data_IF_456859769497
#
_entry.id   IF_456859769497
#
_cell.length_a   1.000
_cell.length_b   1.000
_cell.length_c   1.000
_cell.angle_alpha   90.00
_cell.angle_beta   90.00
_cell.angle_gamma   90.00
#
_symmetry.space_group_name_H-M   'P 1'
#
loop_
_entity.id
_entity.type
_entity.pdbx_description
1 polymer ?
#
# COMPACT_ATOMS: atom_id res chain seq x y z
N UNK A 1 22.69 73.54 7.84
CA UNK A 1 23.87 73.95 8.98
C UNK A 1 23.65 73.10 10.08
N UNK A 2 24.87 72.16 10.55
CA UNK A 2 26.10 72.31 11.14
C UNK A 2 25.41 71.76 12.79
N UNK A 3 26.14 70.88 13.32
CA UNK A 3 27.36 70.49 13.45
C UNK A 3 26.88 68.87 14.37
N UNK A 4 27.41 67.51 14.46
CA UNK A 4 28.72 67.28 14.37
C UNK A 4 29.20 67.07 15.74
N UNK A 5 29.35 66.10 16.96
CA UNK A 5 30.23 65.03 17.50
C UNK A 5 30.02 63.63 17.55
N UNK A 6 30.41 63.00 17.13
CA UNK A 6 30.90 61.48 17.57
C UNK A 6 32.43 62.10 17.48
N UNK A 7 33.57 61.31 18.31
CA UNK A 7 33.46 60.17 18.31
C UNK A 7 34.37 59.06 19.88
N UNK A 8 34.03 57.42 20.28
CA UNK A 8 34.97 56.68 20.36
C UNK A 8 34.47 55.28 20.74
N UNK A 9 34.79 54.39 19.57
CA UNK A 9 35.81 53.26 19.48
C UNK A 9 35.01 52.16 20.78
N UNK A 10 35.01 51.52 20.41
CA UNK A 10 35.50 50.01 20.26
C UNK A 10 35.46 49.00 19.71
N UNK A 11 36.75 48.39 18.90
CA UNK A 11 37.22 47.40 18.23
C UNK A 11 36.67 45.77 18.82
N UNK A 12 35.71 45.36 17.95
CA UNK A 12 35.64 43.83 18.15
C UNK A 12 35.58 43.42 16.66
N UNK A 13 36.40 41.99 16.41
CA UNK A 13 36.62 41.76 15.68
C UNK A 13 35.61 40.12 15.12
N UNK A 14 34.66 39.66 13.90
CA UNK A 14 34.67 38.47 13.79
C UNK A 14 35.78 37.62 13.10
N UNK A 15 35.98 36.87 14.00
CA UNK A 15 36.93 35.31 13.76
C UNK A 15 36.69 34.36 12.97
N UNK A 16 37.24 34.54 12.06
CA UNK A 16 37.03 33.07 10.70
C UNK A 16 36.91 31.89 11.38
N UNK A 17 35.28 31.50 11.47
CA UNK A 17 34.84 30.12 11.48
C UNK A 17 35.54 29.08 10.18
N UNK A 18 36.34 28.36 10.39
CA UNK A 18 36.95 27.58 9.42
C UNK A 18 35.22 26.71 8.71
N UNK A 19 35.14 26.60 7.33
CA UNK A 19 34.05 25.38 7.17
C UNK A 19 34.88 24.24 7.09
N UNK A 20 34.54 23.20 7.54
CA UNK A 20 34.50 21.74 7.49
C UNK A 20 33.65 21.29 6.57
N UNK A 21 34.72 21.02 5.33
CA UNK A 21 34.57 19.73 4.38
C UNK A 21 34.13 18.44 4.47
N UNK A 22 32.64 18.08 4.47
CA UNK A 22 32.04 17.05 4.62
C UNK A 22 32.20 16.53 3.43
N UNK A 23 32.74 15.31 3.29
CA UNK A 23 32.68 14.15 2.50
C UNK A 23 31.20 14.10 1.53
N UNK A 24 31.81 14.20 0.24
CA UNK A 24 30.43 13.94 -0.46
C UNK A 24 30.51 12.62 -1.67
N UNK A 25 30.43 11.15 -0.66
CA UNK A 25 30.27 9.95 -1.10
C UNK A 25 29.01 9.18 -1.46
N UNK A 26 28.06 10.62 -1.55
CA UNK A 26 26.24 9.60 -1.68
C UNK A 26 25.87 9.53 -2.65
N UNK A 27 26.71 9.85 -3.94
CA UNK A 27 26.07 9.88 -5.37
C UNK A 27 25.82 8.45 -6.14
N UNK A 28 26.65 7.66 -5.71
CA UNK A 28 26.64 6.61 -6.84
C UNK A 28 25.50 5.78 -5.90
N UNK A 29 24.60 5.69 -4.91
CA UNK A 29 23.33 4.59 -4.02
C UNK A 29 22.59 4.91 -4.84
N UNK A 30 22.17 6.35 -5.48
CA UNK A 30 20.82 6.73 -5.81
C UNK A 30 21.05 6.46 -7.29
N UNK A 31 21.96 5.79 -8.35
CA UNK A 31 21.69 5.48 -9.42
C UNK A 31 21.15 4.23 -9.24
N UNK A 32 22.31 3.29 -8.19
CA UNK A 32 21.51 1.77 -8.40
C UNK A 32 20.46 1.47 -7.58
N UNK A 33 19.92 2.42 -6.87
CA UNK A 33 18.57 2.32 -6.40
C UNK A 33 17.59 2.62 -7.82
N UNK A 34 17.77 3.98 -8.11
CA UNK A 34 16.56 4.38 -9.55
C UNK A 34 16.40 3.12 -10.46
N UNK A 35 17.70 2.30 -11.01
CA UNK A 35 17.90 1.65 -11.86
C UNK A 35 17.23 -0.07 -11.48
N UNK A 36 17.53 -0.39 -10.16
CA UNK A 36 16.71 -1.29 -9.71
C UNK A 36 15.23 -0.94 -9.81
N UNK A 37 14.73 -0.03 -9.53
CA UNK A 37 13.42 0.52 -9.38
C UNK A 37 12.98 0.43 -10.72
N UNK A 38 13.62 0.76 -11.77
CA UNK A 38 13.28 1.18 -13.23
C UNK A 38 13.14 -0.85 -13.69
N UNK A 39 14.15 -1.75 -13.40
CA UNK A 39 13.82 -3.16 -13.70
C UNK A 39 12.46 -3.66 -13.28
N UNK A 40 12.45 -3.22 -11.62
CA UNK A 40 11.01 -4.10 -11.20
C UNK A 40 9.86 -3.71 -12.07
N UNK A 41 9.48 -2.21 -12.24
CA UNK A 41 8.94 -1.61 -12.93
C UNK A 41 8.89 -2.36 -14.61
N UNK A 42 9.69 -2.90 -15.32
CA UNK A 42 9.50 -3.37 -16.01
C UNK A 42 9.38 -4.67 -16.42
N UNK A 43 9.69 -5.46 -15.10
CA UNK A 43 9.36 -7.02 -15.18
C UNK A 43 7.93 -7.05 -14.31
N UNK A 44 7.47 -6.23 -13.87
CA UNK A 44 5.84 -5.53 -13.66
C UNK A 44 4.88 -5.62 -15.03
N UNK A 45 5.38 -4.95 -15.66
CA UNK A 45 4.81 -4.83 -16.81
C UNK A 45 5.07 -5.61 -18.02
N UNK A 46 6.04 -6.93 -18.03
CA UNK A 46 6.39 -7.73 -18.23
C UNK A 46 5.04 -8.94 -17.97
N UNK A 47 5.22 -9.14 -16.54
CA UNK A 47 4.26 -9.93 -16.26
C UNK A 47 2.74 -9.93 -16.60
N UNK A 48 2.29 -8.80 -16.82
CA UNK A 48 0.94 -8.19 -16.90
C UNK A 48 0.82 -8.63 -18.71
N UNK A 49 1.85 -8.40 -19.59
CA UNK A 49 1.68 -8.93 -20.86
C UNK A 49 1.65 -10.53 -20.96
N UNK A 50 2.67 -10.95 -20.22
CA UNK A 50 2.74 -12.29 -20.09
C UNK A 50 1.25 -13.17 -19.71
N UNK A 51 0.22 -12.29 -18.61
CA UNK A 51 -0.93 -12.78 -18.39
C UNK A 51 -2.11 -12.25 -19.45
N UNK A 52 -1.89 -11.27 -20.00
CA UNK A 52 -2.44 -10.84 -21.47
C UNK A 52 -2.27 -11.64 -22.57
N UNK A 53 -0.84 -12.46 -22.79
CA UNK A 53 -1.10 -13.48 -24.06
C UNK A 53 -1.94 -14.78 -23.29
N UNK A 54 -1.60 -15.30 -21.62
CA UNK A 54 -2.12 -16.25 -21.74
C UNK A 54 -3.86 -16.62 -21.22
N UNK A 55 -4.61 -15.27 -21.61
CA UNK A 55 -5.59 -14.90 -21.70
C UNK A 55 -6.42 -15.08 -23.16
N UNK A 56 -5.32 -13.98 -24.13
CA UNK A 56 -5.64 -14.50 -25.54
C UNK A 56 -5.49 -15.96 -26.04
N UNK A 57 -4.96 -16.84 -25.75
CA UNK A 57 -4.50 -17.88 -26.15
C UNK A 57 -5.51 -19.24 -25.57
N UNK A 58 -6.09 -18.70 -24.42
CA UNK A 58 -7.44 -19.48 -23.65
C UNK A 58 -8.52 -19.05 -24.87
N UNK A 59 -8.92 -17.68 -24.84
CA UNK A 59 -9.94 -17.25 -25.70
C UNK A 59 -10.12 -17.90 -27.02
N UNK A 60 -8.80 -17.78 -27.71
CA UNK A 60 -8.77 -18.80 -29.04
C UNK A 60 -8.76 -20.03 -28.65
N UNK A 61 -8.08 -20.72 -27.78
CA UNK A 61 -8.44 -22.53 -27.91
C UNK A 61 -9.28 -22.48 -27.90
N UNK A 62 -10.22 -21.94 -26.88
CA UNK A 62 -12.13 -21.91 -26.39
C UNK A 62 -12.75 -22.54 -28.30
N UNK A 63 -11.89 -21.21 -28.43
CA UNK A 63 -13.10 -20.67 -30.21
C UNK A 63 -13.03 -22.02 -31.52
N UNK A 64 -11.32 -22.44 -31.37
CA UNK A 64 -11.10 -23.29 -31.73
C UNK A 64 -11.76 -24.98 -31.65
N UNK A 65 -11.45 -25.00 -30.47
CA UNK A 65 -12.73 -26.32 -29.82
C UNK A 65 -13.91 -26.15 -30.27
N UNK A 66 -14.72 -24.74 -29.93
CA UNK A 66 -16.15 -24.94 -30.58
C UNK A 66 -16.31 -24.97 -32.01
N UNK A 67 -15.19 -24.60 -33.00
CA UNK A 67 -15.07 -25.03 -34.35
C UNK A 67 -15.01 -26.10 -34.72
N UNK A 68 -14.27 -27.02 -33.95
CA UNK A 68 -14.07 -28.60 -34.05
C UNK A 68 -14.93 -29.41 -33.80
N UNK A 69 -15.92 -28.71 -33.08
CA UNK A 69 -17.42 -29.80 -33.09
C UNK A 69 -18.48 -29.89 -34.37
N UNK A 70 -18.72 -31.58 -34.49
CA UNK A 70 -19.06 -31.72 -35.64
C UNK A 70 -20.84 -30.99 -35.84
N UNK A 71 -21.17 -30.51 -34.18
CA UNK A 71 -22.79 -30.71 -33.88
C UNK A 71 -23.26 -29.59 -33.68
N UNK A 72 -22.57 -28.23 -34.24
CA UNK A 72 -22.99 -26.43 -33.94
C UNK A 72 -23.76 -26.31 -35.83
N UNK A 73 -25.05 -26.19 -35.65
CA UNK A 73 -25.51 -25.43 -36.67
C UNK A 73 -25.18 -24.30 -36.86
N UNK A 74 -24.11 -23.79 -38.31
CA UNK A 74 -23.84 -22.70 -38.42
C UNK A 74 -25.24 -21.79 -39.03
N UNK A 75 -25.39 -21.03 -38.36
CA UNK A 75 -26.54 -20.03 -38.99
C UNK A 75 -25.43 -19.16 -40.01
N UNK A 76 -25.25 -19.48 -41.07
CA UNK A 76 -24.38 -18.70 -42.29
C UNK A 76 -24.96 -17.27 -42.85
N UNK A 77 -24.52 -16.14 -41.24
CA UNK A 77 -24.39 -14.75 -42.06
C UNK A 77 -23.40 -14.61 -42.66
N UNK A 78 -23.77 -14.15 -44.09
CA UNK A 78 -22.74 -14.27 -45.40
C UNK A 78 -20.82 -14.96 -45.03
N UNK A 79 -20.90 -16.32 -45.82
CA UNK A 79 -19.64 -16.89 -45.25
C UNK A 79 -18.22 -15.44 -45.33
N UNK A 80 -17.68 -15.56 -44.40
CA UNK A 80 -16.04 -15.17 -44.71
C UNK A 80 -15.83 -16.01 -45.55
N UNK A 81 -15.10 -15.69 -46.75
CA UNK A 81 -14.53 -16.77 -47.95
C UNK A 81 -13.73 -17.59 -47.51
N UNK A 82 -13.26 -18.47 -47.78
CA UNK A 82 -12.03 -19.44 -47.81
C UNK A 82 -11.04 -19.02 -47.79
N UNK A 83 -11.15 -17.79 -48.38
CA UNK A 83 -9.50 -16.65 -48.19
C UNK A 83 -9.73 -15.95 -47.05
N UNK A 84 -10.31 -16.00 -46.29
CA UNK A 84 -10.33 -15.44 -45.05
C UNK A 84 -10.36 -16.04 -44.18
N UNK A 85 -10.25 -17.31 -43.85
CA UNK A 85 -9.75 -18.69 -42.99
C UNK A 85 -8.32 -18.82 -43.42
N UNK A 86 -8.12 -18.95 -44.39
CA UNK A 86 -6.83 -19.35 -45.19
C UNK A 86 -5.62 -17.80 -44.34
N UNK A 87 -5.96 -16.51 -44.67
CA UNK A 87 -5.33 -15.86 -44.28
C UNK A 87 -5.32 -15.32 -42.86
N UNK A 88 -6.59 -15.84 -42.35
CA UNK A 88 -6.37 -16.16 -40.65
C UNK A 88 -5.37 -16.66 -40.29
N UNK A 89 -4.65 -18.26 -40.65
CA UNK A 89 -4.22 -19.10 -40.54
C UNK A 89 -2.79 -18.59 -40.99
N UNK A 90 -2.30 -17.78 -41.63
CA UNK A 90 -1.14 -17.76 -42.16
C UNK A 90 -0.91 -16.22 -41.24
N UNK A 91 -1.79 -15.42 -40.57
CA UNK A 91 -1.72 -14.90 -39.69
C UNK A 91 -1.37 -15.16 -37.87
N UNK A 92 -1.98 -16.30 -38.07
CA UNK A 92 -1.85 -16.97 -36.52
C UNK A 92 -0.17 -17.91 -36.70
N UNK A 93 0.12 -18.09 -37.80
CA UNK A 93 1.57 -18.79 -38.27
C UNK A 93 2.48 -17.96 -37.81
N UNK A 94 2.36 -16.90 -38.90
CA UNK A 94 3.03 -15.64 -38.17
C UNK A 94 3.71 -14.93 -37.34
N UNK A 95 2.76 -14.43 -35.96
CA UNK A 95 2.36 -14.59 -34.80
C UNK A 95 3.12 -15.39 -34.16
N UNK A 96 2.98 -16.51 -34.19
CA UNK A 96 3.94 -18.13 -33.80
C UNK A 96 5.19 -17.56 -34.29
N UNK A 97 5.40 -17.17 -35.40
CA UNK A 97 7.53 -16.72 -35.52
C UNK A 97 8.02 -15.34 -34.75
N UNK A 98 7.03 -14.68 -34.58
CA UNK A 98 7.38 -13.46 -34.51
C UNK A 98 7.47 -13.27 -32.82
N UNK A 99 6.69 -14.25 -32.39
CA UNK A 99 6.58 -14.61 -30.55
C UNK A 99 7.84 -15.26 -30.17
N UNK A 100 8.09 -16.27 -31.05
CA UNK A 100 9.64 -17.24 -31.01
C UNK A 100 10.53 -16.35 -30.84
N UNK A 101 11.07 -15.63 -32.31
CA UNK A 101 12.18 -14.50 -32.51
C UNK A 101 12.26 -13.30 -30.87
N UNK A 102 11.17 -13.00 -30.61
CA UNK A 102 10.98 -12.23 -29.24
C UNK A 102 11.56 -13.06 -28.19
N UNK A 103 11.00 -14.26 -28.06
CA UNK A 103 11.43 -15.03 -26.99
C UNK A 103 13.35 -15.43 -27.60
N UNK A 104 13.61 -15.05 -28.93
CA UNK A 104 15.11 -15.52 -28.80
C UNK A 104 15.86 -14.01 -28.56
N UNK A 105 15.01 -13.02 -29.23
CA UNK A 105 15.38 -11.44 -28.45
C UNK A 105 15.66 -11.19 -26.95
N UNK A 106 14.78 -11.79 -26.21
CA UNK A 106 14.41 -11.64 -24.52
C UNK A 106 15.52 -12.51 -23.30
N UNK A 107 16.37 -13.83 -24.57
CA UNK A 107 16.81 -14.41 -24.19
C UNK A 107 18.67 -14.08 -24.63
N UNK A 108 19.33 -12.69 -23.88
CA UNK A 108 20.58 -12.06 -25.04
C UNK A 108 21.46 -13.63 -24.89
N UNK A 109 21.81 -13.75 -25.86
CA UNK A 109 23.10 -15.41 -26.09
C UNK A 109 24.56 -14.17 -25.72
N UNK A 110 24.84 -14.33 -24.56
CA UNK A 110 25.83 -13.61 -23.93
C UNK A 110 27.31 -14.53 -24.69
N UNK A 111 27.24 -14.02 -25.89
CA UNK A 111 28.63 -14.36 -26.94
C UNK A 111 29.48 -13.27 -26.27
N UNK A 112 30.76 -13.04 -26.03
CA UNK A 112 31.69 -11.91 -25.96
C UNK A 112 32.03 -10.85 -27.27
N UNK A 113 31.73 -10.14 -27.69
CA UNK A 113 33.15 -9.59 -29.19
C UNK A 113 33.02 -8.60 -29.37
N UNK A 114 34.09 -7.66 -29.30
CA UNK A 114 35.07 -6.71 -29.18
C UNK A 114 33.82 -5.10 -29.82
N UNK A 115 34.95 -4.39 -29.09
CA UNK A 115 35.82 -3.11 -29.64
C UNK A 115 34.44 -1.97 -30.03
N UNK A 116 34.11 -1.09 -29.27
CA UNK A 116 33.77 0.34 -29.44
C UNK A 116 33.81 1.14 -29.22
N UNK A 117 35.27 2.02 -29.33
CA UNK A 117 36.25 2.94 -28.91
C UNK A 117 35.10 4.41 -28.85
N UNK A 118 34.69 5.02 -27.12
CA UNK A 118 34.14 6.11 -26.86
C UNK A 118 34.95 7.06 -26.01
N UNK A 119 35.59 8.04 -26.65
CA UNK A 119 36.17 8.54 -25.75
C UNK A 119 35.59 9.58 -24.52
N UNK A 120 35.40 9.49 -23.33
CA UNK A 120 34.78 10.06 -22.27
C UNK A 120 35.62 10.59 -21.84
N UNK A 121 35.54 12.26 -21.37
CA UNK A 121 36.71 12.92 -21.41
C UNK A 121 37.09 12.74 -19.72
N UNK A 122 38.21 12.51 -19.23
CA UNK A 122 38.71 12.50 -17.68
C UNK A 122 38.62 13.61 -17.45
N UNK A 123 38.06 15.05 -16.08
CA UNK A 123 37.81 16.20 -16.14
C UNK A 123 39.31 16.25 -15.08
N UNK A 124 39.97 17.68 -14.81
CA UNK A 124 41.30 17.97 -14.56
C UNK A 124 42.01 17.53 -12.71
N UNK A 125 40.76 17.23 -12.24
CA UNK A 125 40.97 17.11 -10.65
C UNK A 125 41.38 15.45 -10.45
N UNK A 126 40.87 14.61 -11.33
CA UNK A 126 41.42 13.18 -10.65
C UNK A 126 42.96 12.92 -11.44
N UNK A 127 44.39 13.89 -11.33
CA UNK A 127 45.42 13.57 -11.63
C UNK A 127 46.11 13.63 -10.54
N UNK A 128 46.40 12.15 -9.28
CA UNK A 128 47.77 12.87 -8.75
C UNK A 128 47.31 11.43 -7.21
N UNK A 129 47.99 11.05 -6.83
CA UNK A 129 49.63 10.81 -6.72
C UNK A 129 49.95 9.57 -6.35
N UNK A 130 50.64 8.07 -6.84
CA UNK A 130 51.15 6.84 -5.82
C UNK A 130 51.83 8.07 -4.74
N UNK A 131 51.56 6.93 -3.48
CA UNK A 131 52.82 6.75 -2.58
C UNK A 131 52.18 6.02 -1.50
N UNK A 132 52.79 4.94 -0.84
CA UNK A 132 53.04 3.33 -0.55
C UNK A 132 53.30 4.09 0.28
N UNK A 133 52.66 2.81 1.52
CA UNK A 133 53.46 2.52 2.70
C UNK A 133 52.50 1.78 3.94
N UNK A 134 52.41 0.51 3.98
CA UNK A 134 53.15 -0.38 4.97
C UNK A 134 51.93 -0.60 6.53
N UNK A 135 52.28 -2.37 6.86
CA UNK A 135 51.40 -2.68 7.80
C UNK A 135 51.80 -2.19 9.15
N UNK A 136 50.46 -2.44 10.09
CA UNK A 136 50.40 -3.30 10.95
C UNK A 136 48.85 -3.46 11.57
N UNK A 137 48.68 -5.05 11.53
CA UNK A 137 47.16 -5.23 12.70
C UNK A 137 48.06 -5.56 14.03
N UNK A 138 47.64 -5.54 15.34
CA UNK A 138 46.35 -6.10 15.42
C UNK A 138 45.46 -5.42 17.11
N UNK A 139 44.08 -5.57 17.26
CA UNK A 139 43.99 -5.95 18.68
C UNK A 139 42.99 -6.36 18.85
N UNK A 140 42.13 -7.47 19.69
CA UNK A 140 41.24 -8.06 19.55
C UNK A 140 40.88 -7.45 21.49
N UNK A 141 39.73 -6.45 21.62
CA UNK A 141 39.43 -6.80 23.02
C UNK A 141 38.10 -7.34 23.67
N UNK A 142 37.70 -8.70 24.14
CA UNK A 142 36.78 -9.01 25.05
C UNK A 142 36.51 -8.01 26.35
N UNK A 143 35.17 -7.63 26.44
CA UNK A 143 34.15 -6.97 27.49
C UNK A 143 33.85 -8.03 28.30
N UNK A 144 34.23 -8.16 29.17
CA UNK A 144 33.43 -9.31 30.45
C UNK A 144 32.74 -8.56 31.10
N UNK A 145 31.31 -9.07 31.00
CA UNK A 145 30.58 -8.48 32.39
C UNK A 145 30.67 -8.57 33.64
N UNK A 146 30.26 -7.95 34.39
CA UNK A 146 30.71 -7.97 36.02
C UNK A 146 29.15 -7.32 37.02
N UNK A 147 28.58 -8.63 37.12
CA UNK A 147 27.13 -8.69 38.07
C UNK A 147 27.94 -8.08 39.05
N UNK A 148 26.64 -7.17 39.62
CA UNK A 148 26.97 -6.57 40.75
C UNK A 148 25.90 -5.99 41.39
N UNK A 149 25.16 -7.17 42.10
CA UNK A 149 24.18 -7.03 43.21
C UNK A 149 24.17 -5.87 44.31
N UNK A 150 23.55 -4.67 44.57
CA UNK A 150 23.33 -4.08 45.23
C UNK A 150 22.35 -3.49 45.98
N UNK A 151 21.84 -4.64 47.44
CA UNK A 151 20.12 -4.24 47.99
C UNK A 151 20.65 -3.03 48.53
N UNK A 152 19.60 -1.64 48.53
CA UNK A 152 19.46 -0.45 49.49
C UNK A 152 18.35 -0.83 50.45
N UNK A 153 18.83 -0.99 51.10
CA UNK A 153 17.51 -0.65 52.97
C UNK A 153 16.73 0.34 52.30
N UNK A 154 15.78 -0.28 52.71
CA UNK A 154 14.07 1.06 52.59
C UNK A 154 13.98 1.63 54.13
N UNK A 155 13.86 2.55 53.92
CA UNK A 155 13.67 3.14 54.96
C UNK A 155 12.09 4.08 54.62
N UNK A 156 11.76 3.39 56.16
CA UNK A 156 10.12 3.91 56.30
C UNK A 156 9.73 5.60 56.35
N UNK A 157 9.14 6.16 55.66
CA UNK A 157 8.59 6.91 55.84
C UNK A 157 7.45 7.16 56.02
N UNK A 158 6.64 7.86 57.07
CA UNK A 158 5.16 8.08 57.43
C UNK A 158 4.35 8.16 56.32
N UNK A 159 3.16 7.77 56.35
CA UNK A 159 1.93 7.81 55.40
C UNK A 159 1.34 9.38 55.32
N UNK A 160 1.36 9.89 54.07
CA UNK A 160 0.63 11.00 53.73
C UNK A 160 -0.89 10.56 53.84
N UNK A 161 -1.95 11.73 54.50
CA UNK A 161 -3.25 11.89 54.89
C UNK A 161 -3.70 11.53 53.29
N UNK A 162 -5.37 10.85 52.70
CA UNK A 162 -5.32 10.91 51.66
C UNK A 162 -5.96 12.21 51.15
N UNK A 163 -6.11 12.90 50.00
CA UNK A 163 -7.13 14.04 49.86
C UNK A 163 -8.70 13.73 50.03
N UNK A 164 -9.03 14.73 50.48
CA UNK A 164 -10.91 14.96 50.15
C UNK A 164 -11.13 14.38 48.64
N UNK A 165 -12.03 13.09 48.25
CA UNK A 165 -12.30 12.78 47.31
C UNK A 165 -13.66 13.53 46.32
N UNK A 166 -13.49 14.16 45.10
CA UNK A 166 -13.76 14.73 44.29
C UNK A 166 -15.75 14.70 44.51
N UNK A 167 -16.46 15.41 44.54
CA UNK A 167 -17.22 15.39 44.82
C UNK A 167 -18.10 14.54 42.93
N UNK A 168 -18.41 13.54 42.68
CA UNK A 168 -18.97 12.92 42.04
C UNK A 168 -20.32 13.54 41.25
N UNK A 169 -20.21 14.70 40.18
CA UNK A 169 -21.30 15.43 39.51
C UNK A 169 -21.50 14.02 38.73
N UNK A 170 -22.80 13.73 38.96
CA UNK A 170 -23.59 12.48 37.81
C UNK A 170 -23.22 12.90 36.42
N UNK A 171 -22.69 11.61 35.81
CA UNK A 171 -22.26 12.04 34.14
C UNK A 171 -23.74 12.51 33.23
N UNK A 172 -23.55 13.29 32.86
CA UNK A 172 -24.61 13.51 31.49
C UNK A 172 -24.02 12.45 30.44
N UNK A 173 -24.71 11.61 29.54
CA UNK A 173 -24.83 11.03 28.35
C UNK A 173 -23.25 10.76 28.46
N UNK A 174 -22.71 9.91 27.96
CA UNK A 174 -21.57 9.32 27.83
C UNK A 174 -20.67 10.17 26.64
N UNK A 175 -20.37 11.41 26.18
CA UNK A 175 -19.88 11.87 25.21
C UNK A 175 -19.11 11.16 24.30
N UNK A 176 -19.40 10.62 23.43
CA UNK A 176 -19.07 9.58 22.20
C UNK A 176 -17.19 10.29 22.29
N UNK A 177 -16.70 9.12 22.75
CA UNK A 177 -15.16 9.65 22.35
C UNK A 177 -14.86 10.28 21.09
N UNK A 178 -13.87 11.13 20.72
CA UNK A 178 -13.79 11.30 19.14
C UNK A 178 -12.47 11.32 19.56
N UNK A 179 -11.02 11.18 18.19
CA UNK A 179 -10.21 11.55 18.21
C UNK A 179 -9.50 12.81 18.05
N UNK A 180 -8.25 12.79 19.07
CA UNK A 180 -7.92 14.73 19.06
C UNK A 180 -8.22 15.32 17.85
N UNK A 181 -7.33 14.79 16.70
CA UNK A 181 -7.78 15.17 15.76
C UNK A 181 -8.99 16.10 14.86
N UNK A 182 -9.69 15.68 15.70
CA UNK A 182 -11.49 15.65 15.05
C UNK A 182 -11.69 17.11 16.08
N UNK A 183 -11.22 16.82 16.99
CA UNK A 183 -11.45 17.64 18.01
C UNK A 183 -11.38 18.93 17.76
N UNK A 184 -10.33 18.98 17.40
CA UNK A 184 -9.68 20.20 16.75
C UNK A 184 -9.34 21.21 15.53
N UNK A 185 -10.46 20.40 14.60
CA UNK A 185 -10.59 20.99 13.55
C UNK A 185 -12.06 22.01 14.01
N UNK A 186 -12.13 23.00 13.05
CA UNK A 186 -12.90 24.14 13.19
C UNK A 186 -14.10 23.77 12.57
N UNK A 187 -15.07 23.60 13.05
CA UNK A 187 -16.62 23.14 13.09
C UNK A 187 -16.75 23.88 11.88
N UNK A 188 -17.61 23.13 10.65
CA UNK A 188 -18.28 23.11 9.15
C UNK A 188 -19.02 24.90 9.54
N UNK A 189 -19.09 25.23 8.52
CA UNK A 189 -19.90 26.76 8.44
C UNK A 189 -20.56 26.85 7.88
N UNK A 190 -20.91 25.83 6.82
CA UNK A 190 -22.07 25.89 5.99
C UNK A 190 -23.20 25.50 6.50
N UNK A 191 -24.14 25.48 5.69
CA UNK A 191 -25.67 25.19 6.08
C UNK A 191 -25.74 23.87 5.67
N UNK A 192 -25.92 23.00 5.99
CA UNK A 192 -26.60 21.49 5.37
C UNK A 192 -28.29 21.54 5.75
N UNK A 193 -28.91 21.42 4.60
CA UNK A 193 -30.30 20.91 4.68
C UNK A 193 -30.59 19.79 5.41
N UNK A 194 -31.94 19.94 5.75
CA UNK A 194 -32.41 18.50 6.47
C UNK A 194 -32.77 17.50 5.02
N UNK A 195 -31.83 16.50 4.96
CA UNK A 195 -31.97 15.75 3.63
C UNK A 195 -32.67 14.24 4.03
N UNK A 196 -34.07 14.46 3.52
CA UNK A 196 -34.54 13.49 3.55
C UNK A 196 -34.93 12.37 2.45
N UNK A 197 -34.67 12.39 1.55
CA UNK A 197 -34.41 11.78 0.67
C UNK A 197 -33.48 10.34 0.64
N UNK A 198 -33.58 9.10 0.68
CA UNK A 198 -32.58 7.74 0.99
C UNK A 198 -32.51 7.38 -0.34
N UNK A 199 -31.32 6.75 -0.82
CA UNK A 199 -30.90 6.19 -2.33
C UNK A 199 -30.41 4.71 -1.60
N UNK A 200 -31.63 3.90 -2.79
CA UNK A 200 -31.40 2.54 -2.67
C UNK A 200 -29.61 2.31 -3.56
N UNK A 201 -29.10 1.25 -2.57
CA UNK A 201 -27.45 0.94 -2.72
C UNK A 201 -27.73 0.97 -4.59
N UNK A 202 -28.24 -0.14 -5.47
CA UNK A 202 -27.80 -0.58 -6.52
C UNK A 202 -28.19 0.85 -7.60
N UNK A 203 -29.25 2.22 -7.07
CA UNK A 203 -29.46 3.11 -7.96
C UNK A 203 -27.78 3.66 -7.77
N UNK A 204 -27.20 4.09 -6.48
CA UNK A 204 -26.23 4.78 -6.12
C UNK A 204 -24.87 4.13 -7.35
N UNK A 205 -24.83 2.22 -7.19
CA UNK A 205 -24.44 1.56 -7.65
C UNK A 205 -23.87 2.18 -9.55
N UNK A 206 -25.58 1.95 -9.70
CA UNK A 206 -25.61 2.31 -11.06
C UNK A 206 -25.34 3.17 -12.15
N UNK A 207 -25.08 4.58 -11.20
CA UNK A 207 -25.09 6.03 -11.31
C UNK A 207 -24.12 6.64 -11.03
N UNK A 208 -23.39 5.97 -10.13
CA UNK A 208 -22.32 6.37 -9.33
C UNK A 208 -21.31 5.49 -9.84
N UNK A 209 -21.41 4.08 -10.23
CA UNK A 209 -20.46 3.21 -10.49
C UNK A 209 -19.76 3.08 -9.06
N UNK A 210 -17.58 2.95 -9.59
CA UNK A 210 -16.84 2.59 -8.84
C UNK A 210 -16.19 0.88 -8.64
N UNK A 211 -14.84 1.09 -8.09
CA UNK A 211 -14.59 -0.51 -7.17
C UNK A 211 -14.16 -0.07 -5.82
N UNK A 212 -14.33 -1.11 -5.41
CA UNK A 212 -14.40 -1.16 -3.50
C UNK A 212 -12.81 -0.65 -3.43
N UNK A 213 -12.64 0.04 -3.16
CA UNK A 213 -11.24 0.84 -2.58
C UNK A 213 -10.83 0.66 -0.82
N UNK A 214 -11.94 0.97 0.07
CA UNK A 214 -11.43 0.34 1.47
C UNK A 214 -13.16 -0.29 2.11
N UNK A 215 -13.34 -0.98 3.16
CA UNK A 215 -14.78 -1.59 3.36
C UNK A 215 -15.51 -0.16 3.38
N UNK A 216 -16.54 0.05 2.81
CA UNK A 216 -17.20 1.20 2.82
C UNK A 216 -16.81 2.25 2.08
N UNK A 217 -15.75 2.32 1.19
CA UNK A 217 -15.11 2.78 0.07
C UNK A 217 -15.62 2.73 -1.23
N UNK A 218 -16.02 3.35 -2.21
CA UNK A 218 -15.74 3.12 -3.31
C UNK A 218 -15.04 4.14 -4.51
N UNK A 219 -14.19 3.81 -4.97
CA UNK A 219 -13.21 4.62 -6.18
C UNK A 219 -14.23 4.43 -7.60
N UNK A 220 -14.22 5.72 -7.64
CA UNK A 220 -15.28 5.83 -9.24
C UNK A 220 -13.75 6.86 -10.00
N UNK A 221 -13.91 5.62 -11.14
CA UNK A 221 -12.70 6.43 -12.11
C UNK A 221 -13.08 7.75 -12.72
N UNK A 222 -12.14 8.79 -12.20
CA UNK A 222 -12.72 9.92 -12.08
C UNK A 222 -12.70 10.64 -10.90
N UNK A 223 -13.70 11.61 -10.48
CA UNK A 223 -13.84 12.09 -8.62
C UNK A 223 -14.91 11.52 -8.39
N UNK A 224 -14.49 10.34 -7.07
CA UNK A 224 -15.68 8.94 -6.54
C UNK A 224 -15.55 9.28 -5.47
N UNK A 225 -16.56 8.91 -4.49
CA UNK A 225 -17.39 8.44 -3.19
C UNK A 225 -17.14 8.22 -2.16
N UNK A 226 -17.05 8.83 -1.15
CA UNK A 226 -17.03 7.31 0.22
C UNK A 226 -18.61 7.37 1.10
N UNK A 227 -18.47 6.39 1.66
CA UNK A 227 -19.29 5.77 2.27
C UNK A 227 -19.75 5.66 3.92
N UNK A 228 -19.78 6.48 5.18
CA UNK A 228 -19.52 6.17 6.43
C UNK A 228 -21.00 7.48 7.41
N UNK A 229 -20.90 6.20 8.60
CA UNK A 229 -21.41 6.96 9.19
C UNK A 229 -21.48 7.74 10.44
N UNK A 230 -21.69 9.27 10.18
CA UNK A 230 -21.29 10.15 10.87
C UNK A 230 -23.05 11.29 10.70
N UNK A 231 -23.27 12.23 11.43
CA UNK A 231 -24.38 13.63 11.26
C UNK A 231 -23.78 13.93 10.41
N UNK A 232 -24.76 15.02 9.39
CA UNK A 232 -24.38 15.75 8.39
C UNK A 232 -23.30 16.71 8.33
N UNK A 233 -22.45 17.16 8.62
CA UNK A 233 -21.30 18.40 8.81
C UNK A 233 -20.63 18.36 9.58
N UNK A 234 -20.24 17.49 10.23
CA UNK A 234 -19.63 17.12 11.60
C UNK A 234 -18.24 16.67 10.76
N UNK A 235 -17.45 17.20 11.05
CA UNK A 235 -15.99 16.32 11.09
C UNK A 235 -16.11 14.91 11.67
N UNK A 236 -15.41 13.75 11.13
CA UNK A 236 -15.70 12.41 11.48
C UNK A 236 -14.10 11.69 11.55
N UNK A 237 -14.46 10.16 11.95
CA UNK A 237 -13.15 9.60 11.46
C UNK A 237 -13.91 7.74 11.79
N UNK A 238 -13.89 7.19 10.94
CA UNK A 238 -13.93 5.95 10.58
C UNK A 238 -12.86 5.07 11.02
N UNK A 239 -13.44 4.19 11.72
CA UNK A 239 -12.02 2.98 12.02
C UNK A 239 -12.34 1.86 10.84
N UNK A 240 -11.09 1.37 10.33
CA UNK A 240 -10.70 0.52 9.69
C UNK A 240 -9.51 -0.50 9.59
N UNK A 241 -9.82 -2.05 9.11
CA UNK A 241 -9.02 -2.69 9.50
C UNK A 241 -8.15 -2.57 8.58
N UNK A 242 -7.99 -2.26 7.40
CA UNK A 242 -7.22 -2.24 5.95
C UNK A 242 -7.06 -1.57 5.22
N UNK A 243 -6.40 -0.75 4.96
CA UNK A 243 -6.18 0.12 3.37
C UNK A 243 -5.88 -0.93 2.16
N UNK A 244 -6.49 -0.75 1.04
CA UNK A 244 -6.32 -1.22 0.21
C UNK A 244 -5.54 -0.13 -0.56
N UNK A 245 -3.96 -0.72 -1.67
CA UNK A 245 -3.37 0.24 -2.36
C UNK A 245 -3.31 2.01 -2.23
N UNK A 246 -3.12 2.54 -3.37
CA UNK A 246 -3.53 3.88 -3.40
C UNK A 246 -4.26 4.09 -4.69
N UNK A 247 -5.08 4.96 -4.90
CA UNK A 247 -5.50 5.03 -6.13
C UNK A 247 -4.75 5.54 -7.31
N UNK A 248 -3.78 6.48 -6.65
CA UNK A 248 -2.98 7.10 -7.32
C UNK A 248 -1.71 6.06 -8.30
N UNK A 249 -1.44 4.92 -7.04
CA UNK A 249 -0.16 3.77 -7.52
C UNK A 249 -1.12 2.78 -8.60
N UNK A 250 -2.27 2.82 -8.73
CA UNK A 250 -3.31 2.18 -9.64
C UNK A 250 -3.25 2.67 -10.97
N UNK A 251 -3.06 3.86 -10.72
CA UNK A 251 -4.41 4.61 -11.94
C UNK A 251 -3.72 6.04 -11.91
N UNK A 252 -2.34 6.06 -11.82
CA UNK A 252 -1.60 7.01 -11.71
C UNK A 252 -1.67 7.87 -12.47
N UNK A 253 -1.94 7.84 -13.81
CA UNK A 253 -1.98 8.12 -15.69
C UNK A 253 -3.34 9.03 -15.43
N UNK A 254 -4.33 8.74 -14.67
CA UNK A 254 -5.87 9.29 -14.27
C UNK A 254 -5.81 10.48 -13.92
N UNK A 255 -5.16 10.51 -13.24
CA UNK A 255 -4.92 11.98 -12.00
C UNK A 255 -4.34 13.07 -12.64
N UNK A 256 -5.01 14.12 -12.65
CA UNK A 256 -4.10 15.10 -12.80
C UNK A 256 -3.41 15.57 -11.99
N UNK A 257 -2.47 16.31 -12.42
CA UNK A 257 -0.95 16.47 -11.46
C UNK A 257 -1.17 17.57 -9.74
N UNK A 258 -2.60 18.08 -9.84
CA UNK A 258 -2.93 18.83 -8.53
C UNK A 258 -3.67 18.19 -8.26
N UNK A 259 -4.75 17.32 -8.65
CA UNK A 259 -5.73 16.10 -8.30
C UNK A 259 -5.39 15.03 -7.51
N UNK A 260 -6.18 14.86 -6.50
CA UNK A 260 -6.23 13.22 -5.72
C UNK A 260 -7.13 12.34 -5.30
N UNK A 261 -7.11 11.59 -5.28
CA UNK A 261 -8.78 10.30 -5.08
C UNK A 261 -9.21 11.07 -3.45
N UNK A 262 -8.96 11.91 -2.78
CA UNK A 262 -9.19 11.92 -1.23
C UNK A 262 -10.13 13.13 -0.85
N UNK A 263 -9.70 14.47 -1.73
CA UNK A 263 -10.08 15.55 -1.73
C UNK A 263 -11.56 15.47 -2.02
N UNK A 264 -12.61 16.14 -1.42
CA UNK A 264 -14.07 16.90 -1.73
C UNK A 264 -14.85 15.95 -1.97
N UNK A 265 -14.90 14.69 -1.78
CA UNK A 265 -15.63 13.42 -2.20
C UNK A 265 -16.62 13.18 -1.59
N UNK A 266 -17.97 13.09 -2.30
CA UNK A 266 -19.12 13.00 -2.06
C UNK A 266 -19.25 11.84 -1.10
N UNK A 267 -19.57 12.18 0.04
CA UNK A 267 -20.08 10.76 1.11
C UNK A 267 -21.37 10.39 1.00
N UNK A 268 -21.92 8.94 1.54
CA UNK A 268 -23.04 8.61 1.43
C UNK A 268 -22.89 7.71 2.82
N UNK A 269 -24.40 7.57 3.58
CA UNK A 269 -24.33 6.69 4.86
C UNK A 269 -25.53 5.89 4.82
N UNK A 270 -24.91 4.46 5.09
CA UNK A 270 -26.27 3.74 5.44
C UNK A 270 -27.10 3.91 6.55
N UNK A 271 -28.33 4.27 6.29
CA UNK A 271 -29.22 4.36 7.36
C UNK A 271 -30.90 3.55 7.04
N UNK A 272 -30.86 2.43 7.67
CA UNK A 272 -31.81 1.64 7.57
C UNK A 272 -31.66 1.14 5.83
N UNK A 273 -30.51 0.25 5.94
CA UNK A 273 -30.50 -0.43 4.26
C UNK A 273 -30.47 0.62 3.40
N UNK A 274 -30.53 2.39 3.54
CA UNK A 274 -30.73 3.13 2.34
C UNK A 274 -29.63 4.00 2.60
N UNK A 275 -29.07 4.50 1.67
CA UNK A 275 -27.97 5.25 1.68
C UNK A 275 -28.79 6.87 1.86
N UNK A 276 -27.70 8.17 2.52
CA UNK A 276 -28.26 9.36 2.57
C UNK A 276 -27.40 10.11 2.21
N UNK A 277 -26.92 10.97 1.34
CA UNK A 277 -25.87 12.17 1.22
C UNK A 277 -25.83 12.45 2.54
N UNK A 278 -24.63 13.16 2.88
CA UNK A 278 -24.03 13.56 4.17
C UNK A 278 -22.88 15.13 3.77
N UNK A 279 -22.85 15.02 2.34
CA UNK A 279 -21.84 15.89 2.40
C UNK A 279 -20.76 15.84 0.74
N UNK A 280 -20.06 16.36 0.80
CA UNK A 280 -18.24 15.93 0.89
C UNK A 280 -17.25 16.26 1.76
N UNK A 281 -16.59 15.22 1.35
CA UNK A 281 -15.66 15.05 2.79
C UNK A 281 -13.93 15.05 2.36
N UNK A 282 -12.89 15.59 2.64
CA UNK A 282 -11.60 15.21 2.60
C UNK A 282 -10.78 14.39 3.18
N UNK A 283 -9.91 13.60 3.16
CA UNK A 283 -9.29 12.92 4.00
C UNK A 283 -7.49 14.17 3.90
N UNK A 284 -7.69 14.91 4.48
CA UNK A 284 -6.29 16.00 4.74
C UNK A 284 -5.24 15.17 5.52
N UNK A 285 -5.66 14.29 6.20
CA UNK A 285 -4.54 13.61 7.44
C UNK A 285 -4.57 12.17 7.12
N UNK A 286 -3.12 11.55 7.25
CA UNK A 286 -2.57 10.58 7.42
C UNK A 286 -3.23 9.24 7.96
N UNK A 287 -3.64 8.23 8.26
CA UNK A 287 -4.82 7.55 8.81
C UNK A 287 -3.99 6.80 10.39
N UNK A 288 -4.19 6.99 11.36
CA UNK A 288 -3.01 6.49 12.72
C UNK A 288 -3.89 4.99 13.00
N UNK A 289 -2.60 4.39 13.03
CA UNK A 289 -3.24 2.99 14.43
C UNK A 289 -3.50 2.76 15.34
N UNK A 290 -4.33 2.13 15.62
CA UNK A 290 -4.74 2.88 17.14
C UNK A 290 -3.37 0.93 17.77
N UNK A 291 -3.11 1.79 18.94
CA UNK A 291 -2.34 0.86 19.97
C UNK A 291 -3.52 0.03 20.61
N UNK A 292 -3.21 -0.78 21.68
CA UNK A 292 -3.97 -1.68 22.19
C UNK A 292 -4.78 -1.33 23.03
N UNK A 293 -4.08 0.11 24.37
CA UNK A 293 -5.02 0.24 25.05
C UNK A 293 -6.54 1.04 24.50
N UNK A 294 -6.11 1.70 23.47
CA UNK A 294 -7.07 2.79 22.96
C UNK A 294 -7.98 1.72 22.29
N UNK A 295 -7.55 0.47 21.37
CA UNK A 295 -8.31 -0.66 20.70
C UNK A 295 -9.51 -0.89 22.57
N UNK A 296 -8.50 -1.66 23.25
CA UNK A 296 -9.78 -1.73 24.39
C UNK A 296 -10.41 -1.59 25.00
N UNK A 297 -9.76 -0.34 25.68
CA UNK A 297 -10.92 1.49 26.28
C UNK A 297 -11.78 2.10 25.64
N UNK A 298 -11.32 2.24 24.17
CA UNK A 298 -11.98 3.51 23.40
C UNK A 298 -12.61 2.61 22.17
N UNK A 299 -12.86 1.98 21.50
CA UNK A 299 -13.47 1.63 20.53
C UNK A 299 -14.56 0.64 21.35
N UNK A 300 -15.70 0.97 21.02
CA UNK A 300 -16.91 0.11 21.08
C UNK A 300 -17.64 -1.08 20.65
N UNK A 301 -18.21 -1.77 21.56
CA UNK A 301 -17.91 -3.57 21.42
C UNK A 301 -18.61 -3.73 20.20
N UNK A 302 -19.75 -2.93 19.86
CA UNK A 302 -20.66 -3.10 19.06
C UNK A 302 -19.69 -2.52 17.17
N UNK A 303 -18.58 -2.16 17.53
CA UNK A 303 -17.56 -1.74 16.66
C UNK A 303 -16.98 -2.47 16.55
N UNK A 304 -16.21 -3.40 17.37
CA UNK A 304 -15.37 -4.81 17.11
C UNK A 304 -16.30 -5.86 16.61
N UNK A 305 -17.42 -6.03 16.73
CA UNK A 305 -18.66 -7.17 16.38
C UNK A 305 -18.79 -6.95 15.20
N UNK A 306 -18.65 -5.61 15.01
CA UNK A 306 -19.26 -5.28 13.27
C UNK A 306 -18.08 -5.72 12.17
N UNK A 307 -16.94 -5.00 12.57
CA UNK A 307 -15.74 -5.31 11.98
C UNK A 307 -15.09 -7.20 11.84
N UNK A 308 -15.26 -7.62 13.01
CA UNK A 308 -15.08 -9.31 13.09
C UNK A 308 -16.08 -10.00 12.40
N UNK A 309 -17.43 -9.35 11.88
CA UNK A 309 -18.30 -10.29 11.05
C UNK A 309 -17.95 -9.69 9.62
N UNK A 310 -17.56 -8.46 9.23
CA UNK A 310 -17.48 -8.12 7.93
C UNK A 310 -15.87 -8.87 7.43
N UNK A 311 -14.98 -9.07 8.70
CA UNK A 311 -13.56 -9.76 8.12
C UNK A 311 -13.66 -11.29 8.20
N UNK A 312 -14.40 -11.76 8.45
CA UNK A 312 -15.31 -13.27 8.62
C UNK A 312 -15.73 -13.80 7.46
N UNK A 313 -16.89 -13.00 7.30
CA UNK A 313 -17.49 -13.00 6.28
C UNK A 313 -17.33 -13.82 5.10
N UNK A 314 -17.62 -14.94 4.31
CA UNK A 314 -17.17 -15.51 2.99
C UNK A 314 -17.57 -14.91 2.01
N UNK A 315 -17.78 -13.66 1.94
CA UNK A 315 -18.03 -12.96 0.80
C UNK A 315 -17.92 -11.49 1.06
N UNK A 316 -16.20 -11.63 2.03
CA UNK A 316 -15.64 -10.25 1.78
C UNK A 316 -14.72 -10.09 0.36
N UNK A 317 -14.49 -9.25 0.12
CA UNK A 317 -13.19 -8.69 -1.21
C UNK A 317 -12.51 -9.89 -0.80
N UNK A 318 -11.77 -9.97 -2.03
CA UNK A 318 -10.59 -10.73 -2.44
C UNK A 318 -9.36 -9.98 -1.89
N UNK A 319 -9.11 -8.47 -2.08
CA UNK A 319 -7.97 -7.90 -1.64
C UNK A 319 -7.77 -8.21 -0.20
N UNK A 320 -9.20 -7.81 0.96
CA UNK A 320 -9.78 -7.99 2.45
C UNK A 320 -9.06 -9.51 2.77
N UNK A 321 -9.23 -10.85 1.61
CA UNK A 321 -8.68 -11.61 2.38
C UNK A 321 -7.19 -11.90 2.31
N UNK A 322 -6.87 -11.59 1.33
CA UNK A 322 -4.82 -11.42 1.13
C UNK A 322 -4.66 -10.51 2.14
N UNK A 323 -5.11 -9.28 2.43
CA UNK A 323 -4.67 -8.81 4.06
C UNK A 323 -4.92 -9.74 5.20
N UNK A 324 -5.55 -10.39 5.05
CA UNK A 324 -5.83 -11.14 6.32
C UNK A 324 -4.70 -11.92 6.29
N UNK A 325 -4.46 -12.69 5.11
CA UNK A 325 -3.67 -13.91 4.85
C UNK A 325 -2.51 -13.04 5.12
N UNK A 326 -1.84 -12.18 4.46
CA UNK A 326 -0.59 -11.39 4.79
C UNK A 326 -0.32 -11.30 6.56
N UNK A 327 -1.59 -10.56 6.90
CA UNK A 327 -1.69 -10.67 8.59
C UNK A 327 -1.39 -11.91 9.65
N UNK A 328 -2.10 -12.66 9.37
CA UNK A 328 -2.30 -13.72 10.55
C UNK A 328 -1.01 -14.74 10.00
N UNK A 329 -0.91 -15.12 8.58
CA UNK A 329 0.10 -16.17 8.18
C UNK A 329 1.18 -15.56 7.71
N UNK A 330 2.30 -15.67 8.20
CA UNK A 330 3.61 -15.26 7.91
C UNK A 330 4.00 -15.45 7.09
N UNK A 331 4.25 -14.81 5.43
CA UNK A 331 5.23 -15.51 4.47
C UNK A 331 6.40 -15.94 5.03
N UNK A 332 6.76 -17.29 5.01
CA UNK A 332 7.92 -18.02 5.18
C UNK A 332 9.30 -16.71 4.59
N UNK A 333 10.53 -16.79 5.23
CA UNK A 333 11.45 -15.68 4.46
C UNK A 333 12.55 -16.69 4.33
N UNK A 334 12.91 -16.29 2.85
CA UNK A 334 13.99 -17.03 2.24
C UNK A 334 15.68 -16.56 2.98
N UNK A 335 15.44 -18.33 3.65
CA UNK A 335 17.00 -18.08 4.90
C UNK A 335 18.25 -19.20 3.60
N UNK A 336 17.80 -19.66 2.79
CA UNK A 336 19.11 -19.97 1.73
C UNK A 336 20.14 -19.26 0.98
N UNK A 337 21.41 -19.85 0.74
CA UNK A 337 21.92 -19.36 0.40
C UNK A 337 21.59 -18.30 -0.84
N UNK A 338 22.48 -17.09 -0.60
CA UNK A 338 22.23 -16.13 -2.16
C UNK A 338 23.66 -16.04 -2.43
N UNK A 339 24.65 -16.36 -3.65
CA UNK A 339 26.03 -16.20 -3.92
C UNK A 339 26.04 -14.89 -4.64
N UNK A 340 26.69 -13.84 -4.57
CA UNK A 340 26.74 -12.70 -5.43
C UNK A 340 27.78 -12.96 -6.46
N UNK A 341 27.39 -13.15 -7.59
CA UNK A 341 28.47 -13.20 -8.42
C UNK A 341 30.37 -12.60 -8.50
N UNK A 342 31.46 -13.41 -8.36
CA UNK A 342 32.31 -12.84 -7.94
C UNK A 342 33.01 -11.47 -8.75
N UNK A 343 33.24 -10.38 -8.39
CA UNK A 343 33.30 -9.73 -9.13
C UNK A 343 34.74 -9.41 -10.00
N UNK A 344 35.58 -10.32 -9.98
CA UNK A 344 36.52 -10.78 -10.63
C UNK A 344 36.42 -11.77 -11.49
N UNK A 345 36.01 -11.61 -13.06
CA UNK A 345 36.02 -12.22 -14.18
C UNK A 345 37.38 -13.39 -14.54
N UNK A 346 38.18 -13.15 -13.62
CA UNK A 346 39.66 -13.15 -14.19
C UNK A 346 40.15 -15.42 -13.75
N UNK A 347 39.41 -15.73 -13.59
CA UNK A 347 39.83 -17.33 -12.89
C UNK A 347 38.57 -18.25 -12.95
N UNK A 348 38.71 -18.65 -14.19
CA UNK A 348 37.92 -20.35 -14.78
C UNK A 348 37.34 -21.40 -13.47
N UNK A 349 36.13 -21.27 -14.36
CA UNK A 349 34.77 -22.28 -14.04
C UNK A 349 35.54 -22.96 -13.35
N UNK A 350 35.52 -23.03 -11.72
CA UNK A 350 35.88 -24.24 -10.75
C UNK A 350 34.65 -25.15 -10.46
N UNK A 351 35.09 -26.28 -10.71
CA UNK A 351 33.76 -27.38 -10.01
C UNK A 351 33.17 -26.60 -8.67
N UNK A 352 33.87 -26.28 -7.70
CA UNK A 352 33.16 -25.14 -6.46
C UNK A 352 32.10 -24.05 -6.90
N UNK A 353 32.51 -23.38 -8.11
CA UNK A 353 31.51 -22.76 -8.55
C UNK A 353 29.86 -23.36 -8.98
N UNK A 354 30.08 -24.57 -9.64
CA UNK A 354 29.50 -25.13 -10.22
C UNK A 354 28.50 -25.92 -8.55
N UNK A 355 29.17 -26.63 -7.95
CA UNK A 355 28.45 -26.80 -6.47
C UNK A 355 28.05 -26.07 -5.67
N UNK A 356 27.97 -24.35 -6.06
CA UNK A 356 27.65 -23.31 -4.94
C UNK A 356 26.27 -22.92 -5.99
N UNK A 357 26.48 -22.82 -7.33
CA UNK A 357 25.35 -22.57 -7.85
C UNK A 357 24.42 -23.91 -7.96
N UNK A 358 24.49 -25.10 -7.80
CA UNK A 358 23.67 -26.56 -7.05
C UNK A 358 22.95 -25.83 -6.03
N UNK A 359 23.92 -25.73 -5.07
CA UNK A 359 23.37 -25.66 -4.08
C UNK A 359 22.48 -24.37 -3.56
N UNK A 360 22.51 -23.09 -4.21
CA UNK A 360 21.71 -22.36 -4.79
C UNK A 360 20.31 -22.66 -5.63
N UNK A 361 20.69 -23.22 -6.41
CA UNK A 361 19.04 -23.86 -7.16
C UNK A 361 18.53 -24.87 -6.29
N UNK A 362 19.31 -25.91 -5.31
CA UNK A 362 18.02 -26.50 -4.12
C UNK A 362 17.87 -25.87 -3.68
N UNK A 363 18.09 -24.89 -2.91
CA UNK A 363 17.72 -23.74 -1.73
C UNK A 363 16.50 -22.92 -2.10
N UNK A 364 16.54 -22.66 -3.47
CA UNK A 364 15.53 -21.43 -4.05
C UNK A 364 14.57 -22.70 -4.50
N UNK A 365 14.62 -23.73 -4.79
CA UNK A 365 13.87 -24.54 -4.98
C UNK A 365 12.99 -25.01 -3.55
N UNK A 366 13.97 -25.46 -3.01
CA UNK A 366 13.05 -26.12 -1.43
C UNK A 366 11.64 -24.13 -1.03
N UNK A 367 12.55 -23.60 -0.57
CA UNK A 367 11.99 -22.19 -0.76
C UNK A 367 10.45 -22.11 -1.39
N UNK A 368 10.35 -22.17 -2.78
CA UNK A 368 9.52 -22.22 -3.73
C UNK A 368 8.62 -23.11 -3.77
N UNK A 369 8.85 -24.56 -3.12
CA UNK A 369 7.84 -25.44 -2.63
C UNK A 369 7.44 -24.89 -1.15
N UNK A 370 8.17 -24.76 -0.08
CA UNK A 370 7.79 -23.89 1.31
C UNK A 370 6.73 -22.91 1.17
N UNK A 371 6.73 -21.61 -0.08
CA UNK A 371 6.05 -20.38 0.00
C UNK A 371 5.06 -21.75 -1.20
N UNK A 372 4.48 -22.11 -1.80
CA UNK A 372 3.42 -22.85 -2.43
C UNK A 372 2.96 -23.83 -1.30
N UNK A 373 3.22 -24.71 -0.11
CA UNK A 373 2.90 -24.71 1.03
C UNK A 373 2.12 -24.23 1.46
N UNK A 374 2.43 -22.62 1.80
CA UNK A 374 2.19 -21.54 2.59
C UNK A 374 0.94 -21.12 1.70
N UNK A 375 1.14 -20.52 1.10
CA UNK A 375 0.08 -20.48 -0.36
C UNK A 375 -1.30 -21.39 0.01
N UNK A 376 -0.86 -22.44 -0.22
CA UNK A 376 -2.17 -23.74 0.12
C UNK A 376 -2.71 -23.65 1.47
N UNK A 377 -1.77 -23.19 2.64
CA UNK A 377 -2.46 -23.61 4.03
C UNK A 377 -3.20 -22.08 4.56
N UNK A 378 -2.28 -21.15 3.89
CA UNK A 378 -2.31 -19.85 4.46
C UNK A 378 -4.25 -19.20 4.21
N UNK A 379 -4.50 -19.85 2.65
CA UNK A 379 -5.65 -19.22 1.89
C UNK A 379 -6.70 -20.54 2.50
N UNK A 380 -6.50 -21.76 2.72
CA UNK A 380 -7.46 -22.39 3.41
C UNK A 380 -7.49 -22.03 4.77
N UNK A 381 -6.93 -21.71 5.72
CA UNK A 381 -6.56 -21.25 6.74
C UNK A 381 -7.44 -19.69 6.93
N UNK A 382 -7.38 -18.64 6.18
CA UNK A 382 -7.64 -17.54 6.09
C UNK A 382 -9.53 -17.96 5.67
N UNK A 383 -10.00 -18.34 4.74
CA UNK A 383 -11.36 -19.15 4.53
C UNK A 383 -12.10 -19.57 5.67
N UNK A 384 -11.20 -20.46 6.98
CA UNK A 384 -11.95 -20.52 7.68
C UNK A 384 -11.82 -19.46 8.99
N UNK A 385 -11.60 -18.24 8.77
CA UNK A 385 -11.11 -17.34 10.13
C UNK A 385 -12.61 -17.03 10.79
N UNK A 386 -12.86 -17.48 11.62
CA UNK A 386 -14.35 -17.24 12.40
C UNK A 386 -14.40 -15.56 12.74
N UNK A 387 -15.35 -14.64 13.06
CA UNK A 387 -15.70 -14.39 14.21
C UNK A 387 -14.85 -13.85 15.48
N UNK A 388 -15.12 -14.83 16.22
CA UNK A 388 -14.45 -15.42 17.36
C UNK A 388 -13.11 -15.22 17.40
N UNK A 389 -11.88 -15.33 16.03
CA UNK A 389 -10.85 -15.33 16.00
C UNK A 389 -10.45 -13.91 15.98
N UNK A 390 -11.10 -13.15 15.21
CA UNK A 390 -10.81 -11.72 14.81
C UNK A 390 -11.33 -10.75 16.11
N UNK A 391 -12.14 -10.99 16.79
CA UNK A 391 -12.54 -10.86 17.97
C UNK A 391 -11.13 -10.75 19.19
N UNK A 392 -10.91 -11.99 19.30
CA UNK A 392 -9.80 -12.62 19.95
C UNK A 392 -8.37 -11.47 19.70
N UNK A 393 -7.82 -11.27 18.37
CA UNK A 393 -6.88 -10.69 17.79
C UNK A 393 -6.89 -9.26 18.05
N UNK A 394 -8.60 -8.79 18.42
CA UNK A 394 -8.56 -7.22 18.44
C UNK A 394 -7.99 -6.88 20.33
N UNK A 395 -8.63 -7.83 21.13
CA UNK A 395 -7.73 -7.87 22.24
C UNK A 395 -6.90 -8.68 23.17
N UNK A 396 -5.78 -9.37 21.79
CA UNK A 396 -4.41 -9.61 21.56
C UNK A 396 -4.07 -8.80 22.05
N UNK A 397 -2.67 -9.07 23.14
CA UNK A 397 -1.33 -8.07 22.80
C UNK A 397 -0.43 -8.21 21.67
N UNK A 398 0.16 -7.09 21.67
CA UNK A 398 1.06 -7.24 20.56
C UNK A 398 2.56 -8.24 20.74
N UNK A 399 2.57 -8.53 22.33
CA UNK A 399 3.55 -9.62 22.53
C UNK A 399 3.14 -11.18 22.17
N UNK A 400 1.67 -11.14 22.07
CA UNK A 400 0.90 -12.77 22.07
C UNK A 400 1.60 -13.28 21.03
N UNK A 401 1.61 -14.59 21.21
CA UNK A 401 1.66 -15.53 19.61
C UNK A 401 0.90 -15.31 18.89
N UNK A 402 -0.66 -14.99 19.00
CA UNK A 402 -1.50 -14.81 17.92
C UNK A 402 -1.33 -13.47 17.48
N UNK A 403 -1.25 -13.36 16.17
CA UNK A 403 -1.10 -11.82 16.01
C UNK A 403 -2.18 -10.79 16.18
N UNK A 404 -1.85 -9.81 16.86
CA UNK A 404 -2.93 -8.71 17.09
C UNK A 404 -3.22 -8.25 15.85
N UNK A 405 -4.54 -7.70 15.78
CA UNK A 405 -5.42 -7.05 14.97
C UNK A 405 -5.69 -5.77 15.52
N UNK A 406 -5.09 -4.71 14.58
CA UNK A 406 -5.83 -2.88 15.17
C UNK A 406 -6.43 -2.28 13.85
N UNK A 407 -6.80 -1.64 14.40
CA UNK A 407 -8.62 -0.92 13.91
C UNK A 407 -6.93 0.38 13.18
N UNK A 408 -7.80 1.24 12.20
CA UNK A 408 -6.86 2.83 12.32
C UNK A 408 -7.75 3.44 11.88
N UNK A 409 -7.61 4.67 12.18
CA UNK A 409 -8.72 5.94 12.14
C UNK A 409 -8.43 6.70 10.49
N UNK A 410 -9.66 6.17 9.82
CA UNK A 410 -9.59 7.36 8.54
C UNK A 410 -10.41 8.69 8.51
N UNK A 411 -9.59 9.72 9.22
CA UNK A 411 -9.71 10.76 9.30
C UNK A 411 -10.75 11.37 7.98
N UNK A 412 -12.07 12.06 8.66
CA UNK A 412 -12.99 12.81 7.69
C UNK A 412 -13.14 14.04 7.79
N UNK A 413 -12.68 15.29 6.94
CA UNK A 413 -13.05 16.36 7.20
C UNK A 413 -14.13 16.58 6.38
N UNK A 414 -15.02 17.17 6.51
CA UNK A 414 -16.51 17.93 5.87
C UNK A 414 -16.35 19.12 5.67
N UNK A 415 -15.92 19.27 3.90
CA UNK A 415 -15.36 20.19 3.07
C UNK A 415 -16.56 21.21 2.56
N UNK A 416 -17.94 20.57 2.05
CA UNK A 416 -18.76 21.23 1.63
C UNK A 416 -20.29 20.37 1.81
N UNK A 417 -21.70 21.03 1.33
CA UNK A 417 -22.68 20.32 0.86
C UNK A 417 -23.30 20.87 -0.36
N UNK A 418 -22.90 19.66 -1.45
CA UNK A 418 -23.63 20.20 -2.73
C UNK A 418 -25.10 20.06 -2.85
N UNK A 419 -25.76 20.65 -2.97
CA UNK A 419 -26.89 20.75 -3.16
C UNK A 419 -26.86 20.48 -4.99
N UNK A 420 -26.64 21.15 -5.95
CA UNK A 420 -26.89 20.81 -6.92
C UNK A 420 -26.70 18.94 -7.48
N UNK A 421 -25.52 19.00 -6.63
CA UNK A 421 -25.08 17.22 -6.85
C UNK A 421 -26.36 16.44 -6.65
N UNK A 422 -26.77 16.78 -4.97
CA UNK A 422 -27.57 16.17 -4.11
C UNK A 422 -28.61 16.41 -4.89
N UNK A 423 -29.68 17.55 -5.32
CA UNK A 423 -30.52 17.53 -6.33
C UNK A 423 -30.94 17.16 -7.86
N UNK A 424 -29.75 16.52 -8.36
CA UNK A 424 -29.19 16.01 -9.31
C UNK A 424 -29.77 14.51 -9.04
N UNK A 425 -29.12 14.04 -8.10
CA UNK A 425 -29.73 12.45 -7.77
C UNK A 425 -30.85 12.34 -7.21
N UNK A 426 -31.47 13.07 -6.53
CA UNK A 426 -33.09 13.44 -6.34
C UNK A 426 -33.97 13.08 -6.98
N UNK A 427 -33.37 14.22 -8.49
CA UNK A 427 -34.82 14.39 -9.77
C UNK A 427 -34.23 12.92 -10.71
N UNK A 428 -32.80 12.13 -10.46
CA UNK A 428 -32.72 11.05 -11.62
C UNK A 428 -33.74 9.74 -10.37
N UNK A 429 -33.05 9.49 -8.93
CA UNK A 429 -33.92 8.73 -8.27
C UNK A 429 -35.78 8.95 -8.82
N UNK A 430 -36.11 9.92 -8.49
CA UNK A 430 -37.73 10.19 -9.19
C UNK A 430 -38.20 10.23 -10.69
N UNK A 431 -36.99 10.01 -11.14
CA UNK A 431 -37.57 9.44 -12.92
C UNK A 431 -37.66 8.60 -13.05
N UNK A 432 -36.69 7.35 -12.10
CA UNK A 432 -36.61 5.92 -12.36
C UNK A 432 -37.10 5.33 -10.86
N UNK A 433 -37.78 5.91 -10.06
CA UNK A 433 -38.05 5.79 -9.01
C UNK A 433 -38.75 3.86 -8.82
N UNK A 434 -39.65 3.74 -9.58
CA UNK A 434 -40.37 2.18 -9.78
C UNK A 434 -39.29 1.35 -9.73
N UNK A 435 -37.74 1.71 -10.39
CA UNK A 435 -37.09 0.02 -10.09
C UNK A 435 -36.23 0.00 -9.32
N UNK A 436 -36.64 1.37 -8.11
CA UNK A 436 -35.49 1.21 -6.69
C UNK A 436 -36.38 1.24 -5.75
N UNK A 437 -37.83 1.25 -5.58
CA UNK A 437 -38.90 1.39 -4.95
C UNK A 437 -38.74 0.53 -3.51
#
# INVERSE_FOLDING_TARGET
>A
MGKTLDPAASKFLPTASQQNEALQASSTFTYLESRVLNLEERHAGLQEDIVGLKELWHSLSITVDKLNKPDFPVHAGALRTASDIEASLQNAKHFGLELKRLKEEAHPSVNNGSDGTAKTSTPPHLRKKVASSISDSPKQSQAAVALVDSQAKQQLMPAPTPPPSPKITVPGKPESWKPHHITTLAPFAGNIPCADVTFHPDFLANHLGGIPWSPGLRFVKGKGPCILRNPPGMHGAKLTAFFNKAPEEEFGGLFDADSNSYENVPMFVLVDKRYVYYGNYSQTRWSDKLDHDTMATKVPENVKNFWAEELASPTRDEWVTEELKKHFFRRPEYSGCLFASPDNETTVNSVEDAKLTEKMVRDVRKYVDELRQWDREACMKTAMIKKQSILDAFNASDMDETPALRLWWEYLECVDWRKDFYDLLVTLQKREGQKYA
#
